data_IF_123968175039
#
_entry.id   IF_123968175039
#
_cell.length_a   1.000
_cell.length_b   1.000
_cell.length_c   1.000
_cell.angle_alpha   90.00
_cell.angle_beta   90.00
_cell.angle_gamma   90.00
#
_symmetry.space_group_name_H-M   'P 1'
#
loop_
_entity.id
_entity.type
_entity.pdbx_description
1 polymer ?
#
# COMPACT_ATOMS: atom_id res chain seq x y z
N UNK A 1 43.07 -19.51 -7.74
CA UNK A 1 42.32 -20.71 -8.07
C UNK A 1 42.38 -20.95 -6.22
N UNK A 2 41.57 -20.99 -5.75
CA UNK A 2 39.94 -21.02 -5.78
C UNK A 2 39.14 -20.96 -4.46
N UNK A 3 37.81 -19.84 -4.99
CA UNK A 3 37.33 -19.95 -3.72
C UNK A 3 36.28 -20.98 -4.55
N UNK A 4 34.98 -21.76 -3.88
CA UNK A 4 34.56 -20.91 -3.06
C UNK A 4 33.85 -22.00 -1.66
N UNK A 5 33.63 -21.70 -0.78
CA UNK A 5 32.82 -22.36 0.08
C UNK A 5 31.62 -21.20 1.06
N UNK A 6 30.26 -21.74 0.51
CA UNK A 6 29.27 -20.92 0.74
C UNK A 6 28.74 -21.58 2.20
N UNK A 7 28.65 -20.51 2.97
CA UNK A 7 27.68 -21.02 4.48
C UNK A 7 27.69 -19.65 5.38
N UNK A 8 27.20 -18.94 5.77
CA UNK A 8 25.44 -19.06 5.22
C UNK A 8 24.94 -17.43 5.96
N UNK A 9 23.72 -17.04 5.57
CA UNK A 9 23.22 -16.29 5.61
C UNK A 9 22.30 -16.29 6.58
N UNK A 10 22.66 -15.11 8.40
CA UNK A 10 21.79 -15.34 8.83
C UNK A 10 20.68 -14.06 9.27
N UNK A 11 19.37 -13.74 9.39
CA UNK A 11 18.99 -13.19 9.58
C UNK A 11 17.15 -13.24 9.15
N UNK A 12 16.69 -13.51 10.74
CA UNK A 12 15.53 -13.72 10.79
C UNK A 12 14.50 -13.24 12.11
N UNK A 13 13.53 -12.50 12.81
CA UNK A 13 12.11 -12.86 12.21
C UNK A 13 11.52 -12.61 11.30
N UNK A 14 11.64 -12.57 9.76
CA UNK A 14 11.10 -11.96 8.62
C UNK A 14 11.41 -12.71 7.51
N UNK A 15 12.47 -12.62 7.00
CA UNK A 15 12.91 -13.47 5.92
C UNK A 15 13.18 -12.23 4.60
N UNK A 16 13.37 -10.99 4.41
CA UNK A 16 14.60 -10.84 4.44
C UNK A 16 14.90 -9.18 4.71
N UNK A 17 16.09 -9.02 5.10
CA UNK A 17 16.04 -7.40 4.78
C UNK A 17 17.77 -7.28 4.03
N UNK A 18 17.29 -6.63 3.00
CA UNK A 18 18.11 -6.41 1.94
C UNK A 18 19.04 -4.94 2.18
N UNK A 19 20.21 -4.78 2.70
CA UNK A 19 20.51 -3.61 2.61
C UNK A 19 21.17 -2.93 1.47
N UNK A 20 20.22 -2.03 1.40
CA UNK A 20 20.86 -1.17 0.03
C UNK A 20 22.04 0.32 0.30
N UNK A 21 22.73 -0.03 0.43
CA UNK A 21 23.91 1.31 0.12
C UNK A 21 23.36 2.21 -0.48
N UNK A 22 23.56 3.69 -0.22
CA UNK A 22 23.73 4.81 -1.16
C UNK A 22 23.88 4.44 -2.76
N UNK A 23 22.54 5.05 -3.41
CA UNK A 23 22.89 4.41 -5.14
C UNK A 23 22.54 3.59 -5.39
N UNK A 24 22.16 2.55 -4.90
CA UNK A 24 22.15 1.29 -5.09
C UNK A 24 20.87 0.60 -5.48
N UNK A 25 20.35 -0.46 -6.08
CA UNK A 25 19.09 -0.23 -6.96
C UNK A 25 18.70 -1.81 -6.41
N UNK A 26 17.86 -2.04 -6.45
CA UNK A 26 16.76 -3.38 -6.82
C UNK A 26 16.13 -3.47 -8.41
N UNK A 27 15.81 -4.20 -9.28
CA UNK A 27 15.53 -4.02 -10.43
C UNK A 27 14.63 -5.40 -10.81
N UNK A 28 13.46 -4.95 -10.98
CA UNK A 28 13.00 -7.02 -11.51
C UNK A 28 11.76 -6.69 -12.56
N UNK A 29 11.75 -7.25 -13.26
CA UNK A 29 10.28 -6.97 -14.09
C UNK A 29 9.67 -7.91 -13.85
N UNK A 30 8.28 -7.56 -13.47
CA UNK A 30 7.02 -8.00 -13.04
C UNK A 30 6.53 -8.56 -13.70
N UNK A 31 5.60 -9.84 -14.24
CA UNK A 31 4.77 -10.58 -14.88
C UNK A 31 3.44 -10.47 -14.21
N UNK A 32 2.01 -10.58 -14.85
CA UNK A 32 1.06 -10.77 -14.56
C UNK A 32 0.36 -9.93 -14.52
N UNK A 33 0.62 -8.60 -15.11
CA UNK A 33 -0.55 -7.28 -14.59
C UNK A 33 -1.64 -7.54 -15.79
N UNK A 34 -3.02 -7.27 -15.46
CA UNK A 34 -4.05 -6.98 -16.65
C UNK A 34 -3.42 -5.34 -17.11
N UNK A 35 -3.67 -4.80 -18.16
CA UNK A 35 -3.24 -3.55 -18.77
C UNK A 35 -4.65 -2.20 -18.48
N UNK A 36 -4.33 -1.62 -17.81
CA UNK A 36 -5.56 -0.95 -17.81
C UNK A 36 -5.89 -0.85 -16.14
N UNK A 37 -5.04 -2.08 -15.48
CA UNK A 37 -5.69 -1.99 -13.96
C UNK A 37 -4.69 -1.04 -13.08
N UNK A 38 -4.75 -1.39 -12.13
CA UNK A 38 -4.48 -0.60 -10.78
C UNK A 38 -3.70 -1.66 -9.82
N UNK A 39 -2.05 -1.00 -9.74
CA UNK A 39 -1.71 -1.93 -8.99
C UNK A 39 -1.11 -0.70 -7.90
N UNK A 40 -0.72 -1.32 -6.78
CA UNK A 40 0.39 -0.41 -5.83
C UNK A 40 1.64 -1.92 -5.12
N UNK A 41 2.49 -0.64 -5.62
CA UNK A 41 3.94 -1.19 -5.43
C UNK A 41 3.85 -0.48 -3.63
N UNK A 42 4.27 -1.37 -2.52
CA UNK A 42 4.45 -1.10 -1.25
C UNK A 42 5.91 -1.73 -1.16
N UNK A 43 6.06 -1.33 -0.25
CA UNK A 43 7.72 -1.65 0.20
C UNK A 43 7.85 -1.18 1.76
N UNK A 44 8.60 -2.01 2.48
CA UNK A 44 8.84 -1.75 4.00
C UNK A 44 9.91 -1.31 4.18
N UNK A 45 10.72 -0.23 4.52
CA UNK A 45 11.94 0.01 4.73
C UNK A 45 12.47 0.75 5.87
N UNK A 46 12.97 1.00 6.62
CA UNK A 46 13.50 1.44 7.53
C UNK A 46 15.25 1.98 6.98
N UNK A 47 15.66 3.20 7.77
CA UNK A 47 17.07 3.82 7.78
C UNK A 47 17.75 2.89 8.52
N UNK A 48 19.11 3.07 8.75
CA UNK A 48 19.90 2.65 9.78
C UNK A 48 20.58 3.30 10.92
N UNK A 49 20.24 4.46 11.29
CA UNK A 49 20.65 5.19 12.26
C UNK A 49 19.49 6.53 12.53
N UNK A 50 18.61 6.74 13.90
CA UNK A 50 17.97 7.71 14.38
C UNK A 50 18.61 8.48 13.97
N UNK A 51 17.28 9.47 12.86
CA UNK A 51 18.12 10.50 12.58
C UNK A 51 18.56 10.51 11.10
N UNK A 52 18.52 9.66 11.00
CA UNK A 52 19.53 9.74 9.19
C UNK A 52 18.44 9.69 8.20
N UNK A 53 18.32 11.19 7.37
CA UNK A 53 17.50 10.90 6.11
C UNK A 53 18.20 10.36 5.28
N UNK A 54 17.36 9.31 4.84
CA UNK A 54 17.17 8.66 3.76
C UNK A 54 16.48 8.41 2.75
N UNK A 55 16.67 8.03 1.67
CA UNK A 55 15.49 8.70 0.51
C UNK A 55 15.82 7.48 -0.17
N UNK A 56 14.14 6.70 -0.73
CA UNK A 56 14.27 5.81 -1.55
C UNK A 56 13.01 6.48 -3.09
N UNK A 57 13.87 6.04 -3.97
CA UNK A 57 13.01 6.27 -5.25
C UNK A 57 12.29 5.15 -5.67
N UNK A 58 10.87 4.90 -5.71
CA UNK A 58 10.31 3.81 -6.42
C UNK A 58 9.74 4.28 -7.69
N UNK A 59 9.78 3.09 -8.71
CA UNK A 59 9.43 3.76 -9.66
C UNK A 59 8.74 1.86 -10.53
N UNK A 60 7.63 1.74 -11.39
CA UNK A 60 7.16 1.13 -11.79
C UNK A 60 5.89 1.55 -12.61
N UNK A 61 5.45 0.79 -13.72
CA UNK A 61 4.84 1.10 -14.88
C UNK A 61 4.86 2.71 -15.58
N UNK A 62 6.21 3.14 -15.70
CA UNK A 62 6.28 4.70 -16.13
C UNK A 62 5.90 5.40 -15.13
N UNK A 63 5.61 5.56 -14.02
CA UNK A 63 5.24 5.81 -12.54
C UNK A 63 6.72 6.03 -11.85
N UNK A 64 7.07 7.05 -11.06
CA UNK A 64 8.12 7.47 -10.19
C UNK A 64 7.63 7.88 -8.99
N UNK A 65 8.20 7.80 -7.53
CA UNK A 65 7.98 8.68 -6.36
C UNK A 65 8.99 8.58 -5.80
N UNK A 66 9.90 8.94 -5.24
CA UNK A 66 10.50 9.49 -3.88
C UNK A 66 10.07 9.93 -2.66
N UNK A 67 10.28 8.84 -1.48
CA UNK A 67 9.27 8.41 -0.50
C UNK A 67 10.77 8.68 0.69
N UNK A 68 10.57 9.87 1.21
CA UNK A 68 11.55 9.94 2.67
C UNK A 68 11.38 8.52 3.45
N UNK A 69 12.78 8.01 4.39
CA UNK A 69 12.85 7.04 5.16
C UNK A 69 13.37 7.57 6.19
N UNK A 70 12.89 7.84 7.50
CA UNK A 70 13.58 9.16 8.74
C UNK A 70 13.57 8.51 10.03
N UNK A 71 13.54 7.15 9.97
CA UNK A 71 13.27 6.69 10.96
C UNK A 71 14.21 4.83 11.15
N UNK A 72 14.66 3.78 11.93
CA UNK A 72 15.24 3.10 12.29
C UNK A 72 13.93 1.65 11.99
N UNK A 73 12.78 2.79 12.21
CA UNK A 73 11.33 1.70 12.82
C UNK A 73 11.39 1.56 11.13
N UNK A 74 10.33 0.07 10.85
CA UNK A 74 9.64 0.26 9.18
C UNK A 74 8.96 0.76 9.16
N UNK A 75 8.60 1.51 8.28
CA UNK A 75 7.46 2.45 7.83
C UNK A 75 6.94 1.68 6.33
N UNK A 76 5.78 1.64 6.36
CA UNK A 76 5.46 1.11 4.26
C UNK A 76 5.27 2.67 3.85
N UNK A 77 5.92 1.98 2.52
CA UNK A 77 5.88 3.08 1.34
C UNK A 77 5.51 3.01 0.13
N UNK A 78 3.79 2.93 -0.18
CA UNK A 78 3.27 2.92 -1.12
C UNK A 78 2.99 3.54 -2.26
N UNK A 79 2.95 3.27 -3.97
CA UNK A 79 3.20 3.75 -5.04
C UNK A 79 1.98 3.01 -5.85
N UNK A 80 1.05 3.84 -6.63
CA UNK A 80 0.27 3.32 -7.46
C UNK A 80 0.09 3.70 -8.71
N UNK A 81 0.48 2.44 -9.65
CA UNK A 81 0.25 2.44 -10.98
C UNK A 81 -0.44 2.15 -11.76
N UNK A 82 -0.25 2.15 -12.99
CA UNK A 82 -1.46 1.28 -13.78
C UNK A 82 -0.13 1.00 -15.43
N UNK A 83 -0.20 -0.10 -15.42
CA UNK A 83 0.80 -0.38 -16.79
C UNK A 83 0.04 -0.78 -17.73
N UNK A 84 1.05 -0.24 -18.98
CA UNK A 84 0.21 -0.54 -20.37
C UNK A 84 0.11 -1.93 -20.87
N UNK A 85 1.15 -3.09 -20.08
CA UNK A 85 1.72 -4.49 -20.70
C UNK A 85 1.32 -5.27 -19.31
N UNK A 86 1.64 -6.64 -19.60
CA UNK A 86 1.50 -7.93 -18.91
C UNK A 86 2.39 -7.68 -18.23
N UNK A 87 4.04 -7.26 -18.30
CA UNK A 87 5.21 -7.02 -17.80
C UNK A 87 5.31 -5.87 -17.00
N UNK A 88 5.36 -5.23 -16.51
CA UNK A 88 6.05 -4.04 -16.16
C UNK A 88 7.17 -4.17 -14.89
N UNK A 89 8.44 -3.18 -15.65
CA UNK A 89 9.78 -3.03 -14.62
C UNK A 89 9.18 -2.01 -13.15
N UNK A 90 10.21 -2.74 -11.41
CA UNK A 90 10.10 -2.42 -10.86
C UNK A 90 11.11 -1.88 -10.08
N UNK A 91 11.22 -1.01 -9.88
CA UNK A 91 12.53 -0.31 -8.98
C UNK A 91 12.10 0.01 -7.67
N UNK A 92 13.61 -0.42 -6.91
CA UNK A 92 12.99 0.70 -6.03
C UNK A 92 14.86 0.73 -5.34
N UNK A 93 15.33 1.75 -5.51
CA UNK A 93 16.83 2.71 -5.66
C UNK A 93 16.64 3.52 -3.89
N UNK A 94 17.64 3.22 -3.33
CA UNK A 94 18.22 4.13 -2.72
C UNK A 94 19.14 5.24 -3.29
N UNK A 95 17.76 6.52 -3.35
CA UNK A 95 19.01 7.69 -3.70
C UNK A 95 19.31 8.95 -2.41
N UNK A 96 19.57 8.49 -1.28
CA UNK A 96 20.10 9.43 -0.24
C UNK A 96 21.13 9.90 -1.03
N UNK A 97 21.86 11.30 -0.31
CA UNK A 97 22.56 11.79 -0.80
C UNK A 97 23.62 11.75 0.25
N UNK A 98 23.36 11.39 2.07
CA UNK A 98 24.24 10.78 2.51
C UNK A 98 25.08 9.28 2.17
N UNK A 99 26.16 8.87 1.73
CA UNK A 99 26.88 7.90 1.74
C UNK A 99 27.04 7.11 3.40
N UNK A 100 26.39 7.39 3.98
CA UNK A 100 26.90 6.64 5.58
C UNK A 100 24.88 6.31 5.84
N UNK A 101 24.15 6.96 4.53
CA UNK A 101 22.83 6.39 4.96
C UNK A 101 23.00 5.04 4.29
N UNK A 102 22.39 4.00 4.59
CA UNK A 102 21.99 2.39 4.31
C UNK A 102 20.68 2.54 4.70
N UNK A 103 20.00 2.09 3.78
CA UNK A 103 18.39 2.15 3.96
C UNK A 103 17.91 0.34 3.74
N UNK A 104 17.35 -0.82 4.96
CA UNK A 104 17.27 -1.33 5.10
C UNK A 104 15.70 -1.60 4.51
N UNK A 105 15.58 -2.89 3.14
CA UNK A 105 14.09 -3.46 2.90
C UNK A 105 13.97 -4.54 3.02
N UNK A 106 12.76 -4.47 4.32
CA UNK A 106 12.46 -6.00 4.40
C UNK A 106 11.55 -6.50 3.60
N UNK A 107 10.86 -5.84 2.83
CA UNK A 107 9.29 -6.05 1.95
C UNK A 107 8.92 -5.48 0.97
N UNK A 108 9.11 -6.08 -0.19
CA UNK A 108 8.32 -5.77 -1.70
C UNK A 108 7.51 -6.39 -2.18
N UNK A 109 6.35 -5.67 -2.01
CA UNK A 109 5.17 -6.40 -3.05
C UNK A 109 4.84 -5.93 -4.12
N UNK A 110 3.87 -6.31 -5.00
CA UNK A 110 2.78 -5.84 -6.15
C UNK A 110 1.57 -6.33 -5.57
N UNK A 111 0.63 -5.43 -5.41
CA UNK A 111 -0.98 -5.80 -5.18
C UNK A 111 -1.64 -5.37 -6.65
N UNK A 112 -2.46 -6.04 -7.19
CA UNK A 112 -3.63 -5.94 -8.15
C UNK A 112 -4.87 -5.04 -7.19
N UNK A 113 -4.99 -3.54 -7.17
CA UNK A 113 -5.86 -3.16 -6.68
C UNK A 113 -7.82 -3.41 -7.11
N UNK A 114 -8.11 -3.98 -6.28
CA UNK A 114 -9.78 -4.00 -7.06
C UNK A 114 -10.31 -2.89 -7.58
N UNK A 115 -10.93 -3.10 -8.56
CA UNK A 115 -12.12 -1.82 -9.45
C UNK A 115 -13.07 -1.42 -8.38
N UNK A 116 -13.12 -0.39 -7.97
CA UNK A 116 -13.70 0.70 -6.92
C UNK A 116 -15.05 0.22 -6.92
N UNK A 117 -16.30 -0.51 -7.87
CA UNK A 117 -16.87 -1.77 -8.11
C UNK A 117 -17.27 -2.78 -7.60
N UNK A 118 -15.98 -3.48 -7.75
CA UNK A 118 -15.77 -4.36 -6.58
C UNK A 118 -15.68 -4.34 -5.04
N UNK A 119 -14.66 -3.14 -4.47
CA UNK A 119 -14.62 -2.55 -2.98
C UNK A 119 -15.81 -2.40 -2.75
N UNK A 120 -16.75 -1.26 -2.90
CA UNK A 120 -18.12 -1.01 -3.05
C UNK A 120 -19.34 -2.52 -2.78
N UNK A 121 -19.40 -3.28 -3.95
CA UNK A 121 -19.81 -5.00 -3.73
C UNK A 121 -19.47 -5.25 -2.47
N UNK A 122 -18.26 -5.47 -2.19
CA UNK A 122 -17.88 -6.07 -1.02
C UNK A 122 -18.09 -5.69 0.42
N UNK A 123 -18.15 -4.42 0.29
CA UNK A 123 -18.29 -3.19 1.16
C UNK A 123 -20.07 -3.59 1.29
N UNK A 124 -20.47 -3.37 0.63
CA UNK A 124 -22.02 -3.45 0.61
C UNK A 124 -22.61 -4.93 1.07
N UNK A 125 -22.19 -5.92 0.72
CA UNK A 125 -22.04 -7.02 0.84
C UNK A 125 -21.63 -7.42 2.53
N UNK A 126 -21.01 -7.04 2.73
CA UNK A 126 -20.66 -7.04 4.66
C UNK A 126 -21.45 -6.22 5.38
N UNK A 127 -22.07 -5.47 4.84
CA UNK A 127 -22.94 -4.34 5.66
C UNK A 127 -24.21 -4.63 5.83
N UNK A 128 -24.86 -5.48 4.29
CA UNK A 128 -25.98 -6.27 4.26
C UNK A 128 -26.40 -7.42 4.86
N UNK A 129 -25.71 -7.79 6.11
CA UNK A 129 -26.26 -8.81 7.00
C UNK A 129 -26.87 -10.09 6.65
N UNK A 130 -28.17 -9.59 5.95
CA UNK A 130 -29.41 -10.03 5.90
C UNK A 130 -29.51 -10.32 4.58
N UNK A 131 -28.96 -9.86 3.70
CA UNK A 131 -28.80 -10.21 2.12
C UNK A 131 -29.95 -10.09 1.47
N UNK A 132 -30.62 -8.35 2.06
CA UNK A 132 -31.68 -7.89 1.72
C UNK A 132 -31.22 -7.06 0.33
N UNK A 133 -30.68 -6.99 -0.42
CA UNK A 133 -30.03 -6.19 -1.48
C UNK A 133 -30.03 -4.49 -1.03
N UNK A 134 -30.35 -4.15 0.02
CA UNK A 134 -30.57 -2.80 0.51
C UNK A 134 -30.16 -3.00 1.85
N UNK A 135 -29.47 -1.50 1.81
CA UNK A 135 -28.28 -0.77 3.57
C UNK A 135 -29.44 -0.06 3.64
N UNK A 136 -30.18 -0.75 5.37
CA UNK A 136 -30.77 0.32 5.80
C UNK A 136 -30.50 1.46 6.53
N UNK A 137 -30.97 2.35 7.81
CA UNK A 137 -30.54 3.37 8.67
C UNK A 137 -28.91 2.43 9.40
N UNK A 138 -28.95 1.25 9.98
CA UNK A 138 -28.30 0.79 11.35
C UNK A 138 -27.53 -0.17 10.47
N UNK A 139 -27.16 -0.35 9.50
CA UNK A 139 -26.29 -1.29 8.69
C UNK A 139 -25.16 0.18 8.06
N UNK A 140 -25.69 1.33 7.52
CA UNK A 140 -25.01 2.54 8.02
C UNK A 140 -24.27 3.04 8.81
N UNK A 141 -25.26 3.17 9.88
CA UNK A 141 -24.72 3.91 11.14
C UNK A 141 -23.65 3.18 11.75
N UNK A 142 -23.78 1.79 11.75
CA UNK A 142 -22.82 1.14 11.95
C UNK A 142 -21.51 0.88 11.30
N UNK A 143 -21.39 1.41 10.21
CA UNK A 143 -20.60 1.65 9.11
C UNK A 143 -19.70 3.10 9.77
N UNK A 144 -20.16 3.93 9.75
CA UNK A 144 -20.26 5.46 9.78
C UNK A 144 -19.51 5.29 11.81
N UNK A 145 -19.69 4.61 12.02
CA UNK A 145 -19.44 4.85 13.91
C UNK A 145 -17.77 3.19 13.72
N UNK A 146 -17.85 2.95 12.98
CA UNK A 146 -16.34 2.41 12.12
C UNK A 146 -15.45 3.37 11.61
N UNK A 147 -15.67 4.13 10.80
CA UNK A 147 -15.12 5.51 10.25
C UNK A 147 -14.90 6.36 11.21
N UNK A 148 -15.65 6.31 12.69
CA UNK A 148 -14.97 7.06 13.64
C UNK A 148 -16.19 8.65 13.95
N UNK A 149 -17.25 8.12 13.15
CA UNK A 149 -18.34 9.19 13.21
C UNK A 149 -19.52 8.76 14.57
N UNK A 150 -19.02 9.58 15.64
CA UNK A 150 -19.81 9.54 16.82
C UNK A 150 -21.13 10.37 16.82
N UNK A 151 -22.31 9.58 15.94
CA UNK A 151 -23.34 10.53 15.98
C UNK A 151 -24.50 9.38 16.85
N UNK A 152 -25.60 10.50 17.76
CA UNK A 152 -26.67 9.16 18.15
C UNK A 152 -27.48 8.81 17.40
N UNK A 153 -28.09 7.67 17.59
CA UNK A 153 -29.11 6.98 16.61
C UNK A 153 -30.02 7.71 16.42
N UNK A 154 -30.82 8.03 17.57
CA UNK A 154 -31.69 9.12 16.87
C UNK A 154 -31.29 10.79 16.17
N UNK A 155 -30.27 11.06 15.97
CA UNK A 155 -29.85 11.92 15.25
C UNK A 155 -29.57 11.42 13.97
N UNK A 156 -28.93 9.89 13.56
CA UNK A 156 -28.51 9.25 12.36
C UNK A 156 -30.26 9.19 12.14
N UNK A 157 -31.01 8.55 12.46
CA UNK A 157 -32.13 8.56 11.96
C UNK A 157 -33.04 10.16 11.20
N UNK A 158 -32.56 10.82 11.36
CA UNK A 158 -32.81 12.43 10.66
C UNK A 158 -32.00 12.76 9.71
N UNK A 159 -30.58 12.68 9.68
CA UNK A 159 -29.40 12.38 8.86
C UNK A 159 -30.08 11.73 7.81
N UNK A 160 -29.84 10.00 8.22
CA UNK A 160 -30.55 9.19 7.29
C UNK A 160 -31.24 9.65 6.08
N UNK A 161 -32.97 9.83 6.66
CA UNK A 161 -33.86 10.21 6.12
C UNK A 161 -33.17 11.31 5.29
N UNK A 162 -32.79 12.67 5.09
CA UNK A 162 -32.15 13.53 4.66
C UNK A 162 -31.25 13.11 3.09
N UNK A 163 -30.26 12.11 3.56
CA UNK A 163 -29.78 11.69 2.58
C UNK A 163 -30.42 11.36 1.04
N UNK A 164 -31.30 10.96 0.60
CA UNK A 164 -31.92 10.32 -0.61
C UNK A 164 -32.15 12.23 -0.87
N UNK A 165 -32.77 13.59 -0.23
CA UNK A 165 -32.87 14.72 -0.92
C UNK A 165 -31.77 15.40 -1.13
N UNK A 166 -30.92 15.17 -0.26
CA UNK A 166 -29.48 15.80 -0.54
C UNK A 166 -28.47 15.03 -1.55
N UNK A 167 -29.07 14.06 -2.23
CA UNK A 167 -28.13 13.25 -3.34
C UNK A 167 -28.64 12.95 -4.57
N UNK A 168 -30.15 13.39 -4.36
CA UNK A 168 -30.57 13.59 -5.60
C UNK A 168 -31.70 11.98 -6.37
N UNK A 169 -31.46 11.26 -4.97
CA UNK A 169 -32.24 9.76 -5.03
C UNK A 169 -33.56 10.24 -4.93
N UNK A 170 -34.00 10.46 -5.83
CA UNK A 170 -35.87 10.29 -5.85
C UNK A 170 -36.65 9.78 -6.58
#
# INVERSE_FOLDING_TARGET
RESPESAGLEGRPGKSLLKMPPQSEIMQVVHGHVPGRRFQLCVQAAAAAEGAEGALRLAAGGREVVVGVLSDAYTQHVMSYAPDADAAQVVVENVSDDFGCDIFVDRVEVLQQPPREELVGELFALLDRHGSGRLGADPLLRFAELLGFDSAREEWDVQYKALPAAYGFG
#
